data_IF_936753657866
#
_entry.id   IF_936753657866
#
_cell.length_a   1.000
_cell.length_b   1.000
_cell.length_c   1.000
_cell.angle_alpha   90.00
_cell.angle_beta   90.00
_cell.angle_gamma   90.00
#
_symmetry.space_group_name_H-M   'P 1'
#
loop_
_entity.id
_entity.type
_entity.pdbx_description
1 polymer ?
#
# COMPACT_ATOMS: atom_id res chain seq x y z
N UNK A 1 -18.23 -6.57 5.37
CA UNK A 1 -16.91 -5.29 5.10
C UNK A 1 -17.18 -4.17 5.86
N UNK A 2 -18.31 -4.00 6.39
CA UNK A 2 -18.22 -2.83 7.57
C UNK A 2 -17.38 -2.39 8.47
N UNK A 3 -17.05 -3.26 9.07
CA UNK A 3 -16.35 -3.53 10.13
C UNK A 3 -15.03 -2.99 9.87
N UNK A 4 -14.28 -3.59 9.08
CA UNK A 4 -12.71 -3.32 8.12
C UNK A 4 -12.74 -1.73 7.59
N UNK A 5 -14.15 -1.65 7.13
CA UNK A 5 -14.04 0.17 6.77
C UNK A 5 -13.89 0.99 8.52
N UNK A 6 -14.58 0.77 8.90
CA UNK A 6 -14.70 1.30 10.14
C UNK A 6 -13.46 1.32 11.20
N UNK A 7 -12.32 0.28 11.17
CA UNK A 7 -11.06 0.04 11.29
C UNK A 7 -10.32 0.94 10.84
N UNK A 8 -10.31 1.01 9.59
CA UNK A 8 -9.42 1.72 8.60
C UNK A 8 -9.66 3.22 8.38
N UNK A 9 -11.35 3.59 9.16
CA UNK A 9 -11.74 5.32 8.71
C UNK A 9 -12.20 5.30 7.54
N UNK A 10 -12.13 4.41 6.50
CA UNK A 10 -12.21 4.95 5.28
C UNK A 10 -13.39 3.98 4.79
N UNK A 11 -14.66 4.71 4.26
CA UNK A 11 -15.42 3.78 3.71
C UNK A 11 -15.34 3.86 2.15
N UNK A 12 -15.31 2.92 1.55
CA UNK A 12 -15.37 2.90 0.44
C UNK A 12 -16.18 2.84 -0.57
N UNK A 13 -16.21 3.61 -1.88
CA UNK A 13 -17.30 3.86 -2.71
C UNK A 13 -17.72 3.25 -3.33
N UNK A 14 -16.71 2.33 -3.56
CA UNK A 14 -17.43 0.83 -4.45
C UNK A 14 -16.85 -0.15 -3.77
N UNK A 15 -17.34 -0.90 -3.21
CA UNK A 15 -17.38 -2.51 -2.08
C UNK A 15 -16.63 -3.79 -3.21
N UNK A 16 -16.72 -3.50 -4.76
CA UNK A 16 -16.39 -4.29 -5.92
C UNK A 16 -14.42 -4.39 -5.58
N UNK A 17 -14.08 -3.15 -5.59
CA UNK A 17 -12.99 -2.78 -5.57
C UNK A 17 -12.08 -3.23 -4.15
N UNK A 18 -12.90 -3.24 -2.96
CA UNK A 18 -12.56 -3.62 -1.37
C UNK A 18 -12.34 -5.29 -1.97
N UNK A 19 -13.30 -5.56 -2.70
CA UNK A 19 -14.08 -7.22 -2.66
C UNK A 19 -12.41 -7.76 -3.51
N UNK A 20 -12.38 -7.01 -4.75
CA UNK A 20 -11.11 -7.34 -5.81
C UNK A 20 -9.71 -7.43 -4.87
N UNK A 21 -9.56 -6.01 -3.80
CA UNK A 21 -8.49 -6.00 -3.10
C UNK A 21 -7.98 -7.16 -2.11
N UNK A 22 -9.00 -8.00 -2.05
CA UNK A 22 -9.46 -8.82 -0.57
C UNK A 22 -8.84 -10.41 -1.31
N UNK A 23 -9.14 -10.28 -2.72
CA UNK A 23 -9.33 -11.81 -3.43
C UNK A 23 -7.83 -11.85 -4.06
N UNK A 24 -7.42 -13.12 -3.81
CA UNK A 24 -6.51 -13.65 -3.70
C UNK A 24 -5.85 -13.88 -5.12
N UNK A 25 -5.05 -13.31 -5.88
CA UNK A 25 -4.60 -13.56 -6.73
C UNK A 25 -4.34 -15.26 -7.22
N UNK A 26 -4.61 -16.00 -7.89
CA UNK A 26 -4.45 -17.06 -8.03
C UNK A 26 -5.86 -18.19 -8.76
N UNK A 27 -6.31 -17.49 -7.91
CA UNK A 27 -7.82 -18.62 -8.58
C UNK A 27 -8.59 -18.11 -9.47
N UNK A 28 -8.27 -19.14 -10.18
CA UNK A 28 -8.83 -18.77 -11.51
C UNK A 28 -10.55 -18.48 -11.56
N UNK A 29 -11.15 -17.98 -12.15
CA UNK A 29 -11.28 -17.05 -13.59
C UNK A 29 -10.61 -15.31 -13.39
N UNK A 30 -10.10 -15.04 -12.27
CA UNK A 30 -10.46 -13.89 -11.91
C UNK A 30 -9.38 -13.65 -11.68
N UNK A 31 -8.68 -12.10 -12.45
CA UNK A 31 -7.13 -11.73 -12.14
C UNK A 31 -6.52 -11.46 -10.47
N UNK A 32 -7.89 -11.34 -9.43
CA UNK A 32 -8.09 -10.99 -7.92
C UNK A 32 -7.02 -9.61 -8.00
N UNK A 33 -6.63 -9.69 -6.46
CA UNK A 33 -6.04 -8.40 -5.83
C UNK A 33 -4.82 -8.12 -6.85
N UNK A 34 -4.38 -8.79 -7.86
CA UNK A 34 -2.59 -8.57 -8.69
C UNK A 34 -2.58 -7.04 -9.00
N UNK A 35 -3.52 -6.74 -9.76
CA UNK A 35 -3.98 -5.19 -10.31
C UNK A 35 -3.25 -4.12 -9.15
N UNK A 36 -4.47 -4.34 -8.34
CA UNK A 36 -4.62 -3.13 -7.13
C UNK A 36 -3.35 -3.53 -6.02
N UNK A 37 -2.79 -4.71 -5.73
CA UNK A 37 -1.34 -5.10 -5.25
C UNK A 37 -0.07 -4.17 -5.54
N UNK A 38 -0.18 -4.37 -6.92
CA UNK A 38 0.70 -3.72 -7.75
C UNK A 38 0.34 -2.12 -7.74
N UNK A 39 -0.59 -1.37 -7.93
CA UNK A 39 -1.14 0.04 -7.74
C UNK A 39 -0.78 0.55 -6.10
N UNK A 40 -1.27 -0.76 -5.50
CA UNK A 40 -1.24 -0.22 -3.49
C UNK A 40 0.32 -0.30 -3.36
N UNK A 41 1.35 -1.20 -3.94
CA UNK A 41 2.96 -1.10 -3.42
C UNK A 41 3.72 0.20 -4.13
N UNK A 42 3.27 0.94 -5.46
CA UNK A 42 3.88 1.98 -6.02
C UNK A 42 3.39 3.44 -5.56
N UNK A 43 2.13 3.20 -4.59
CA UNK A 43 1.42 4.15 -3.51
C UNK A 43 2.26 4.79 -2.62
N UNK A 44 2.73 3.25 -1.53
CA UNK A 44 3.05 3.04 -0.52
C UNK A 44 4.51 3.51 -0.53
N UNK A 45 5.26 2.69 -1.54
CA UNK A 45 6.57 3.11 -2.17
C UNK A 45 6.60 4.86 -2.04
N UNK A 46 6.08 5.74 -2.67
CA UNK A 46 5.83 7.09 -3.09
C UNK A 46 5.69 7.57 -1.56
N UNK A 47 4.29 7.22 -0.94
CA UNK A 47 4.22 7.78 0.90
C UNK A 47 5.23 7.29 1.72
N UNK A 48 5.85 6.41 1.35
CA UNK A 48 6.97 6.09 2.49
C UNK A 48 8.22 7.33 1.89
N UNK A 49 8.51 7.21 0.89
CA UNK A 49 9.40 8.46 -0.01
C UNK A 49 9.07 9.39 0.32
N UNK A 50 8.01 10.13 0.57
CA UNK A 50 7.58 11.72 0.64
C UNK A 50 7.94 11.84 2.19
N UNK A 51 7.62 10.74 2.92
CA UNK A 51 7.61 10.92 4.48
C UNK A 51 8.96 11.14 4.63
N UNK A 52 10.16 10.14 4.35
CA UNK A 52 11.37 10.01 4.31
C UNK A 52 11.94 11.56 3.88
N UNK A 53 11.94 11.78 2.57
CA UNK A 53 12.32 12.99 1.74
C UNK A 53 11.64 14.48 2.91
N UNK A 54 10.89 14.51 3.69
CA UNK A 54 10.12 15.65 4.66
C UNK A 54 10.93 15.25 5.75
N UNK A 55 11.26 14.36 6.27
CA UNK A 55 12.33 13.94 7.80
C UNK A 55 13.39 14.38 6.94
N UNK A 56 13.97 14.44 5.89
CA UNK A 56 15.59 14.59 5.80
C UNK A 56 16.09 16.23 6.14
N UNK A 57 15.22 17.06 6.26
CA UNK A 57 15.25 18.05 6.45
C UNK A 57 16.37 18.35 7.81
N UNK A 58 16.68 17.34 8.63
CA UNK A 58 17.56 17.12 9.89
C UNK A 58 18.88 16.26 10.00
N UNK A 59 18.72 15.36 8.16
CA UNK A 59 20.16 14.79 8.47
C UNK A 59 20.66 14.59 7.48
N UNK A 60 21.95 15.24 7.26
CA UNK A 60 22.66 15.34 5.61
C UNK A 60 22.92 13.88 5.08
N UNK A 61 23.30 13.24 4.37
CA UNK A 61 23.30 11.89 2.93
C UNK A 61 22.85 10.64 3.30
N UNK A 62 22.30 10.83 2.55
CA UNK A 62 21.22 9.81 1.70
C UNK A 62 22.17 8.33 1.47
N UNK A 63 21.17 7.30 2.25
CA UNK A 63 20.72 6.15 2.27
C UNK A 63 19.56 5.27 2.34
N UNK A 64 18.76 5.96 1.19
CA UNK A 64 17.04 5.55 1.56
C UNK A 64 16.69 3.66 1.08
N UNK A 65 17.79 2.95 0.55
CA UNK A 65 17.60 1.68 0.03
C UNK A 65 17.43 0.83 1.27
N UNK A 66 18.84 1.01 2.41
CA UNK A 66 18.45 0.13 3.41
C UNK A 66 17.24 0.29 4.56
N UNK A 67 16.75 1.41 4.42
CA UNK A 67 15.15 2.04 5.63
C UNK A 67 14.18 1.08 4.50
N UNK A 68 14.17 1.68 3.19
CA UNK A 68 13.33 0.92 2.45
C UNK A 68 13.24 -0.81 2.68
N UNK A 69 14.33 -1.19 2.83
CA UNK A 69 14.38 -2.75 2.78
C UNK A 69 14.25 -3.70 3.98
N UNK A 70 14.40 -2.83 5.35
CA UNK A 70 14.14 -2.98 7.08
C UNK A 70 12.27 -2.62 6.94
N UNK A 71 11.81 -2.00 6.31
CA UNK A 71 10.57 -1.90 6.86
C UNK A 71 9.68 -2.40 6.31
N UNK A 72 9.34 -3.71 5.94
CA UNK A 72 8.98 -4.66 4.97
C UNK A 72 9.01 -6.20 5.20
N UNK A 73 9.32 -6.60 6.89
CA UNK A 73 9.72 -6.99 7.35
C UNK A 73 8.86 -7.03 9.12
#
# INVERSE_FOLDING_TARGET
MDKFQNQIGYHFKSSNLLQEALHPAGTAPSQGNKRLALVGDSILSASLLDQWYNDEDNTGTFDLAPRACASIH
#
